data_IF_352088928367
#
_entry.id   IF_352088928367
#
_cell.length_a   1.000
_cell.length_b   1.000
_cell.length_c   1.000
_cell.angle_alpha   90.00
_cell.angle_beta   90.00
_cell.angle_gamma   90.00
#
_symmetry.space_group_name_H-M   'P 1'
#
loop_
_entity.id
_entity.type
_entity.pdbx_description
1 polymer ?
#
# COMPACT_ATOMS: atom_id res chain seq x y z
N UNK A 1 -29.48 -11.64 7.36
CA UNK A 1 -28.83 -10.47 7.89
C UNK A 1 -27.17 -10.90 8.50
N UNK A 2 -26.25 -10.56 7.53
CA UNK A 2 -24.63 -10.47 8.32
C UNK A 2 -25.10 -9.39 9.73
N UNK A 3 -24.86 -9.84 10.90
CA UNK A 3 -24.89 -8.75 12.03
C UNK A 3 -23.62 -8.56 11.85
N UNK A 4 -22.70 -6.69 11.32
CA UNK A 4 -21.88 -6.27 11.60
C UNK A 4 -21.53 -6.24 12.81
N UNK A 5 -20.82 -7.44 13.19
CA UNK A 5 -19.70 -7.68 14.45
C UNK A 5 -18.97 -6.46 14.63
N UNK A 6 -19.19 -5.65 15.96
CA UNK A 6 -18.01 -4.87 15.57
C UNK A 6 -17.57 -4.70 17.17
N UNK A 7 -15.85 -5.05 17.33
CA UNK A 7 -15.18 -5.09 18.28
C UNK A 7 -14.57 -3.94 18.55
N UNK A 8 -15.12 -2.81 19.49
CA UNK A 8 -14.57 -1.57 19.95
C UNK A 8 -14.12 -1.94 21.79
N UNK A 9 -12.95 -1.71 21.93
CA UNK A 9 -12.69 -1.83 23.21
C UNK A 9 -13.45 -0.82 24.09
N UNK A 10 -14.35 -1.61 25.00
CA UNK A 10 -15.26 -0.55 25.86
C UNK A 10 -14.35 0.41 26.55
N UNK A 11 -13.75 0.62 27.30
CA UNK A 11 -12.73 1.21 27.70
C UNK A 11 -12.54 2.39 26.96
N UNK A 12 -12.98 2.69 25.89
CA UNK A 12 -12.54 4.42 25.25
C UNK A 12 -13.71 4.57 24.30
N UNK A 13 -14.87 4.06 25.29
CA UNK A 13 -16.38 4.38 25.03
C UNK A 13 -16.96 5.52 25.70
N UNK A 14 -17.51 6.12 25.34
CA UNK A 14 -17.89 7.73 25.99
C UNK A 14 -19.58 7.63 25.81
N UNK A 15 -20.17 7.78 27.12
CA UNK A 15 -22.17 8.01 26.32
C UNK A 15 -22.37 9.02 25.82
N UNK A 16 -22.96 9.05 25.06
CA UNK A 16 -23.41 9.98 23.95
C UNK A 16 -22.46 10.07 22.87
N UNK A 17 -21.28 9.52 22.71
CA UNK A 17 -20.46 9.40 21.69
C UNK A 17 -20.34 8.57 20.48
N UNK A 18 -20.73 8.52 19.08
CA UNK A 18 -20.54 7.97 18.09
C UNK A 18 -19.38 7.36 17.49
N UNK A 19 -18.82 6.55 17.67
CA UNK A 19 -17.63 5.46 17.02
C UNK A 19 -17.47 5.20 16.00
N UNK A 20 -18.81 4.43 15.45
CA UNK A 20 -18.52 4.75 13.88
C UNK A 20 -19.47 5.21 12.80
N UNK A 21 -18.66 5.74 11.94
CA UNK A 21 -19.48 6.71 10.66
C UNK A 21 -18.68 5.86 9.84
N UNK A 22 -19.40 4.50 8.94
CA UNK A 22 -19.60 3.91 7.72
C UNK A 22 -20.23 4.33 6.51
N UNK A 23 -19.08 4.86 5.65
CA UNK A 23 -20.01 5.48 4.46
C UNK A 23 -19.87 4.37 3.56
N UNK A 24 -19.56 3.09 3.70
CA UNK A 24 -19.14 1.42 2.68
C UNK A 24 -19.87 0.43 3.50
N UNK A 25 -20.08 -0.20 2.89
CA UNK A 25 -20.54 -2.26 3.87
C UNK A 25 -19.45 -2.19 4.14
N UNK A 26 -19.40 -2.93 5.79
CA UNK A 26 -18.49 -3.67 6.48
C UNK A 26 -17.27 -3.85 5.89
N UNK A 27 -17.52 -5.05 4.86
CA UNK A 27 -16.62 -5.62 4.22
C UNK A 27 -15.19 -4.96 3.28
N UNK A 28 -15.75 -4.06 3.57
CA UNK A 28 -14.39 -2.56 2.76
C UNK A 28 -13.58 -1.84 3.67
N UNK A 29 -13.52 -1.88 5.06
CA UNK A 29 -13.09 -1.40 5.48
C UNK A 29 -11.78 -1.93 6.05
N UNK A 30 -11.54 -3.22 6.41
CA UNK A 30 -10.75 -3.90 6.32
C UNK A 30 -9.26 -3.93 5.60
N UNK A 31 -10.05 -4.10 4.39
CA UNK A 31 -9.20 -4.06 3.04
C UNK A 31 -8.41 -2.49 2.96
N UNK A 32 -9.67 -1.43 2.77
CA UNK A 32 -8.87 -0.34 2.74
C UNK A 32 -7.99 0.40 4.14
N UNK A 33 -8.08 0.10 5.05
CA UNK A 33 -7.14 -0.16 6.21
C UNK A 33 -5.76 -0.64 5.78
N UNK A 34 -5.82 -1.51 5.16
CA UNK A 34 -4.10 -2.25 4.44
C UNK A 34 -3.88 -1.98 3.86
N UNK A 35 -4.88 -1.10 2.55
CA UNK A 35 -4.10 -0.41 1.53
C UNK A 35 -3.48 1.00 2.59
N UNK A 36 -3.92 1.47 3.31
CA UNK A 36 -3.45 2.55 4.03
C UNK A 36 -2.02 2.26 4.39
N UNK A 37 -2.21 1.11 5.38
CA UNK A 37 -0.93 0.93 6.65
C UNK A 37 0.22 0.14 5.28
N UNK A 38 0.10 -0.96 4.31
CA UNK A 38 1.26 -1.30 3.11
C UNK A 38 1.77 -0.01 2.55
N UNK A 39 1.02 0.71 1.91
CA UNK A 39 1.38 2.41 1.53
C UNK A 39 2.40 2.94 2.67
N UNK A 40 1.99 3.17 4.25
CA UNK A 40 2.56 3.40 4.73
C UNK A 40 3.94 3.39 4.85
N UNK A 41 4.15 1.79 5.08
CA UNK A 41 5.31 0.45 5.24
C UNK A 41 6.08 1.42 3.54
N UNK A 42 5.69 1.24 2.65
CA UNK A 42 6.23 1.31 1.46
C UNK A 42 6.84 2.35 1.58
N UNK A 43 6.08 3.73 2.00
CA UNK A 43 7.24 5.16 2.01
C UNK A 43 7.73 5.18 2.79
N UNK A 44 7.95 4.62 4.35
CA UNK A 44 8.80 4.79 5.20
C UNK A 44 10.38 3.82 4.39
N UNK A 45 10.20 2.66 3.67
CA UNK A 45 10.99 1.95 2.84
C UNK A 45 11.54 2.76 1.74
N UNK A 46 10.98 3.02 1.29
CA UNK A 46 11.48 4.68 -0.08
C UNK A 46 11.93 5.61 0.42
N UNK A 47 11.49 6.25 1.29
CA UNK A 47 12.46 7.42 2.28
C UNK A 47 14.39 6.81 2.45
N UNK A 48 14.15 5.39 2.91
CA UNK A 48 15.38 4.67 3.66
C UNK A 48 16.20 4.76 2.69
N UNK A 49 15.17 3.97 1.30
CA UNK A 49 16.00 3.71 -0.17
C UNK A 49 16.94 5.22 -0.46
N UNK A 50 15.80 6.24 -0.67
CA UNK A 50 16.09 7.46 -1.44
C UNK A 50 17.17 7.79 -0.30
N UNK A 51 17.23 8.05 1.34
CA UNK A 51 18.24 8.72 1.86
C UNK A 51 19.44 8.29 1.26
N UNK A 52 19.52 6.67 1.45
CA UNK A 52 21.14 6.12 1.16
C UNK A 52 21.09 6.46 -0.59
N UNK A 53 20.45 6.41 -1.26
CA UNK A 53 21.02 6.94 -2.69
C UNK A 53 21.53 8.62 -2.50
N UNK A 54 20.68 9.26 -1.91
CA UNK A 54 21.91 10.80 -1.56
C UNK A 54 22.76 10.49 -0.94
N UNK A 55 22.98 10.38 0.12
CA UNK A 55 24.39 9.74 0.81
C UNK A 55 25.43 9.10 -0.16
N UNK A 56 24.84 7.97 -0.94
CA UNK A 56 25.86 7.73 -1.82
C UNK A 56 26.14 8.66 -3.13
N UNK A 57 25.15 9.15 -3.58
CA UNK A 57 25.50 10.41 -4.81
C UNK A 57 26.18 11.57 -4.48
N UNK A 58 26.24 12.13 -3.23
CA UNK A 58 26.95 12.93 -2.73
C UNK A 58 28.39 12.35 -1.79
N UNK A 59 28.83 11.40 -1.56
CA UNK A 59 30.31 10.48 -1.88
C UNK A 59 30.80 10.22 -2.68
N UNK A 60 30.53 10.30 -4.12
CA UNK A 60 30.64 10.00 -5.33
C UNK A 60 31.22 11.90 -5.84
N UNK A 61 30.84 13.14 -4.96
CA UNK A 61 30.93 14.02 -5.02
C UNK A 61 30.03 15.04 -5.80
N UNK A 62 28.72 14.01 -6.22
CA UNK A 62 28.00 14.92 -7.26
C UNK A 62 27.31 15.92 -6.22
N UNK A 63 26.85 17.28 -6.83
CA UNK A 63 26.04 18.26 -5.78
C UNK A 63 24.37 18.54 -6.03
N UNK A 64 23.93 17.75 -5.28
CA UNK A 64 22.03 18.22 -5.67
C UNK A 64 21.95 18.35 -4.86
N UNK A 65 20.73 19.61 -4.53
CA UNK A 65 19.95 20.01 -4.00
C UNK A 65 18.83 19.03 -3.34
N UNK A 66 19.05 18.73 -1.98
CA UNK A 66 18.32 17.65 -1.45
C UNK A 66 18.09 18.53 -0.20
N UNK A 67 17.63 19.77 0.22
CA UNK A 67 17.42 20.50 1.58
C UNK A 67 15.78 20.02 2.03
N UNK A 68 15.63 19.70 2.60
CA UNK A 68 14.25 19.74 3.18
C UNK A 68 13.45 18.42 2.58
N UNK A 69 14.41 17.19 1.62
CA UNK A 69 13.49 16.69 0.94
C UNK A 69 12.52 15.36 1.57
N UNK A 70 12.36 15.52 3.20
CA UNK A 70 11.68 14.17 3.46
C UNK A 70 10.41 15.69 3.80
N UNK A 71 10.54 16.68 4.06
CA UNK A 71 9.42 17.21 3.86
C UNK A 71 8.16 17.33 2.60
N UNK A 72 9.00 16.97 1.39
CA UNK A 72 8.26 16.79 0.09
C UNK A 72 7.33 16.12 -0.23
N UNK A 73 5.82 16.33 -0.57
CA UNK A 73 5.14 15.37 -0.91
C UNK A 73 5.47 13.90 -1.46
N UNK A 74 5.45 12.42 -1.48
CA UNK A 74 5.49 11.78 -2.11
C UNK A 74 5.92 11.73 -3.62
N UNK A 75 5.05 12.48 -4.48
CA UNK A 75 5.41 12.99 -6.38
C UNK A 75 6.64 13.55 -6.67
N UNK A 76 7.15 14.94 -4.82
CA UNK A 76 8.73 15.09 -5.44
C UNK A 76 9.89 14.65 -5.03
N UNK A 77 9.60 13.39 -3.76
CA UNK A 77 10.33 12.67 -3.36
C UNK A 77 10.56 11.68 -4.84
N UNK A 78 9.85 10.96 -5.52
CA UNK A 78 9.83 10.17 -6.72
C UNK A 78 11.06 10.99 -7.74
N UNK A 79 10.60 12.42 -7.81
CA UNK A 79 11.24 12.72 -9.07
C UNK A 79 12.41 12.80 -8.70
N UNK A 80 12.72 13.22 -7.36
CA UNK A 80 14.38 13.35 -6.73
C UNK A 80 15.19 11.99 -7.22
N UNK A 81 13.94 10.91 -6.51
CA UNK A 81 14.63 9.54 -6.74
C UNK A 81 15.48 9.07 -8.01
N UNK A 82 14.19 9.50 -9.15
CA UNK A 82 14.32 9.59 -10.72
C UNK A 82 15.46 9.86 -11.02
N UNK A 83 15.72 11.18 -10.90
CA UNK A 83 16.83 12.26 -11.62
C UNK A 83 18.09 11.16 -10.79
N UNK A 84 18.38 10.88 -9.22
CA UNK A 84 19.57 10.17 -8.68
C UNK A 84 19.69 8.85 -9.83
N UNK A 85 18.53 8.12 -10.07
CA UNK A 85 18.67 7.15 -11.07
C UNK A 85 19.04 7.29 -12.58
N UNK A 86 18.34 8.27 -13.10
CA UNK A 86 18.54 8.58 -14.16
C UNK A 86 20.41 9.32 -14.90
N UNK A 87 20.70 9.71 -13.87
CA UNK A 87 21.98 10.44 -13.70
C UNK A 87 22.78 9.52 -13.00
N UNK A 88 22.86 9.31 -11.63
CA UNK A 88 23.74 8.84 -11.12
C UNK A 88 24.33 7.28 -11.12
N UNK A 89 23.23 6.35 -11.00
CA UNK A 89 23.21 5.23 -11.01
C UNK A 89 23.27 4.68 -12.39
N UNK A 90 22.37 4.97 -13.51
CA UNK A 90 22.83 4.90 -14.84
C UNK A 90 24.45 5.06 -15.16
N UNK A 91 24.92 5.84 -14.76
CA UNK A 91 26.70 5.35 -15.04
C UNK A 91 27.21 4.61 -14.69
N UNK A 92 27.15 3.93 -13.88
CA UNK A 92 27.68 2.79 -13.07
C UNK A 92 26.94 1.27 -13.01
N UNK A 93 25.38 1.35 -13.04
CA UNK A 93 24.41 0.48 -13.01
C UNK A 93 23.59 0.56 -13.64
N UNK A 94 23.21 0.16 -14.89
CA UNK A 94 22.22 0.66 -15.82
C UNK A 94 20.93 -0.32 -15.86
N UNK A 95 21.11 -1.38 -15.42
CA UNK A 95 20.67 -2.69 -14.85
C UNK A 95 19.48 -2.35 -13.86
N UNK A 96 20.35 -1.91 -13.11
CA UNK A 96 19.39 -1.60 -11.48
C UNK A 96 18.84 -0.42 -12.01
N UNK A 97 19.49 0.59 -12.30
CA UNK A 97 18.86 1.92 -13.04
C UNK A 97 17.58 1.97 -13.59
N UNK A 98 16.93 0.89 -14.74
CA UNK A 98 15.89 0.73 -15.31
C UNK A 98 15.19 -0.08 -14.46
N UNK A 99 15.41 -0.92 -13.74
CA UNK A 99 14.66 -1.98 -12.71
C UNK A 99 13.86 -1.13 -11.75
N UNK A 100 14.67 -0.33 -11.09
CA UNK A 100 14.40 1.19 -10.43
C UNK A 100 13.35 2.26 -10.70
N UNK A 101 13.53 2.78 -12.16
CA UNK A 101 12.90 3.23 -12.61
C UNK A 101 12.09 2.90 -13.13
N UNK A 102 11.39 1.70 -13.56
CA UNK A 102 10.31 0.91 -13.34
C UNK A 102 9.16 0.85 -12.11
N UNK A 103 10.21 0.32 -11.69
CA UNK A 103 9.13 -0.06 -10.07
C UNK A 103 8.50 1.99 -9.55
N UNK A 104 9.46 2.90 -9.43
CA UNK A 104 8.93 4.27 -9.53
C UNK A 104 7.87 4.65 -10.18
N UNK A 105 7.93 3.83 -11.55
CA UNK A 105 6.65 4.16 -12.70
C UNK A 105 4.97 3.80 -11.83
N UNK A 106 5.27 2.39 -11.58
CA UNK A 106 4.25 1.73 -10.46
C UNK A 106 3.71 2.11 -9.61
N UNK A 107 4.91 2.70 -8.80
CA UNK A 107 4.64 3.55 -7.46
C UNK A 107 3.36 4.53 -7.37
N UNK A 108 4.08 5.61 -8.81
CA UNK A 108 2.94 7.00 -9.34
C UNK A 108 1.22 5.75 -9.28
N UNK A 109 1.29 5.19 -9.95
CA UNK A 109 0.33 4.72 -10.27
C UNK A 109 -0.59 4.34 -9.42
N UNK A 110 0.12 3.27 -8.32
CA UNK A 110 -0.17 2.66 -6.86
C UNK A 110 -0.75 3.57 -6.22
N UNK A 111 -0.06 5.02 -5.88
CA UNK A 111 -0.23 6.56 -4.75
C UNK A 111 -1.25 7.04 -5.48
N UNK A 112 -1.38 7.07 -6.95
CA UNK A 112 -2.63 8.09 -7.29
C UNK A 112 -4.04 6.94 -6.58
N UNK A 113 -3.71 5.43 -6.86
CA UNK A 113 -5.40 4.84 -6.28
C UNK A 113 -5.42 4.73 -5.05
N UNK A 114 -4.43 4.99 -4.18
CA UNK A 114 -4.52 4.88 -2.29
C UNK A 114 -4.59 6.17 -2.16
N UNK A 115 -4.30 7.32 -2.80
CA UNK A 115 -5.00 8.76 -2.23
C UNK A 115 -6.16 8.55 -2.60
N UNK A 116 -6.54 8.34 -3.89
CA UNK A 116 -8.96 8.24 -4.07
C UNK A 116 -9.12 7.33 -3.07
N UNK A 117 -8.43 6.26 -2.75
CA UNK A 117 -9.02 6.03 -1.23
C UNK A 117 -8.93 6.36 -0.17
N UNK A 118 -7.60 6.91 0.17
CA UNK A 118 -7.30 7.91 1.71
C UNK A 118 -8.34 9.14 1.53
N UNK A 119 -8.30 9.34 0.37
CA UNK A 119 -9.14 10.78 0.46
C UNK A 119 -10.16 11.60 -0.33
N UNK A 120 -10.29 10.11 -1.20
CA UNK A 120 -11.46 10.54 -2.14
C UNK A 120 -13.06 9.91 -1.31
N UNK A 121 -14.20 10.52 -2.18
CA UNK A 121 -15.42 10.58 -1.54
C UNK A 121 -15.72 9.18 -2.17
N UNK A 122 -16.44 8.08 -1.29
CA UNK A 122 -17.14 7.36 -1.59
C UNK A 122 -18.78 7.57 -2.06
N UNK A 123 -19.02 6.49 -2.89
CA UNK A 123 -20.39 6.47 -3.50
C UNK A 123 -20.71 5.02 -3.58
N UNK A 124 -22.37 4.91 -3.96
CA UNK A 124 -22.07 3.29 -4.38
C UNK A 124 -24.07 3.35 -3.82
N UNK A 125 -24.22 2.51 -4.90
CA UNK A 125 -25.71 2.23 -5.18
C UNK A 125 -25.96 0.78 -4.90
N UNK A 126 -27.75 1.50 -4.33
CA UNK A 126 -28.34 -0.18 -3.91
C UNK A 126 -29.34 -0.63 -4.63
N UNK A 127 -29.44 -1.61 -5.26
CA UNK A 127 -30.76 -1.97 -5.90
C UNK A 127 -31.85 -1.77 -5.45
N UNK A 128 -33.03 -1.76 -5.96
CA UNK A 128 -34.50 -1.96 -5.22
C UNK A 128 -34.65 -3.36 -4.49
N UNK A 129 -35.13 -3.26 -3.58
CA UNK A 129 -35.14 -4.47 -2.51
C UNK A 129 -33.80 -5.28 -2.04
N UNK A 130 -32.77 -4.43 -2.13
CA UNK A 130 -31.68 -5.05 -1.89
C UNK A 130 -31.00 -4.37 -0.56
N UNK A 131 -29.99 -5.23 0.28
CA UNK A 131 -29.09 -4.38 0.80
C UNK A 131 -27.74 -4.43 0.18
N UNK A 132 -27.61 -5.07 -0.49
CA UNK A 132 -26.32 -5.00 -1.60
C UNK A 132 -25.59 -3.90 -2.01
N UNK A 133 -24.67 -3.22 -1.84
CA UNK A 133 -23.90 -2.07 -2.01
C UNK A 133 -23.43 -2.49 -3.33
N UNK A 134 -23.94 -2.02 -4.59
CA UNK A 134 -23.38 -2.13 -5.85
C UNK A 134 -22.51 -0.68 -6.61
N UNK A 135 -22.13 -0.88 -7.35
CA UNK A 135 -21.33 0.04 -7.98
C UNK A 135 -20.44 1.00 -7.51
N UNK A 136 -19.84 0.29 -6.83
CA UNK A 136 -18.76 0.96 -5.33
C UNK A 136 -17.59 2.12 -5.58
N UNK A 137 -17.43 3.48 -5.47
CA UNK A 137 -16.31 4.10 -6.16
C UNK A 137 -15.84 5.11 -5.21
N UNK A 138 -14.45 5.69 -5.54
CA UNK A 138 -14.05 6.49 -5.01
C UNK A 138 -13.55 7.77 -5.86
N UNK A 139 -14.49 8.97 -5.24
CA UNK A 139 -14.07 10.42 -6.91
C UNK A 139 -13.20 11.11 -5.68
N UNK A 140 -12.36 11.37 -6.88
CA UNK A 140 -10.75 12.06 -6.29
C UNK A 140 -11.08 13.68 -6.46
N UNK A 141 -10.93 13.81 -5.41
CA UNK A 141 -11.55 15.96 -5.65
C UNK A 141 -10.79 17.02 -6.31
N UNK A 142 -9.03 16.66 -6.50
CA UNK A 142 -8.58 17.25 -7.17
C UNK A 142 -8.29 16.54 -8.85
N UNK A 143 -9.17 15.51 -9.24
CA UNK A 143 -8.60 15.39 -10.44
C UNK A 143 -10.15 15.38 -11.26
N UNK A 144 -11.29 15.19 -10.29
CA UNK A 144 -12.34 14.71 -10.78
C UNK A 144 -12.88 13.16 -11.02
N UNK A 145 -11.62 12.55 -11.39
CA UNK A 145 -11.51 11.25 -11.46
C UNK A 145 -12.40 10.33 -10.81
N UNK A 146 -13.21 9.60 -11.19
CA UNK A 146 -13.28 8.54 -10.15
C UNK A 146 -12.90 6.79 -10.55
N UNK A 147 -13.01 6.11 -9.69
CA UNK A 147 -12.19 5.07 -9.81
C UNK A 147 -13.11 4.16 -9.00
N UNK A 148 -13.59 3.19 -9.73
CA UNK A 148 -14.75 1.81 -9.05
C UNK A 148 -13.44 1.17 -8.77
N UNK A 149 -14.00 0.81 -7.60
CA UNK A 149 -13.07 -0.89 -6.99
C UNK A 149 -14.68 -1.53 -6.19
N UNK A 150 -14.29 -2.50 -5.91
CA UNK A 150 -14.83 -3.62 -5.14
C UNK A 150 -13.68 -4.22 -4.20
N UNK A 151 -14.48 -5.00 -3.13
CA UNK A 151 -13.25 -5.77 -2.40
C UNK A 151 -11.85 -6.37 -2.57
N UNK A 152 -12.28 -6.91 -3.91
CA UNK A 152 -11.15 -8.12 -4.47
C UNK A 152 -10.11 -6.77 -4.94
N UNK A 153 -10.86 -5.52 -5.36
CA UNK A 153 -9.63 -4.55 -6.19
C UNK A 153 -9.06 -4.14 -5.28
N UNK A 154 -9.67 -4.24 -4.11
CA UNK A 154 -8.66 -3.29 -2.72
C UNK A 154 -7.68 -4.01 -2.23
N UNK A 155 -8.17 -5.69 -2.36
CA UNK A 155 -7.26 -6.91 -1.89
C UNK A 155 -5.66 -6.96 -2.68
N UNK A 156 -6.29 -6.75 -4.00
CA UNK A 156 -5.25 -6.69 -4.94
C UNK A 156 -3.97 -5.09 -5.07
N UNK A 157 -4.86 -4.22 -4.76
CA UNK A 157 -4.14 -3.34 -4.25
C UNK A 157 -3.13 -3.28 -3.50
N UNK A 158 -3.38 -3.54 -2.01
CA UNK A 158 -2.38 -3.41 -0.98
C UNK A 158 -1.73 -5.11 -1.42
N UNK A 159 -1.91 -6.10 -1.84
CA UNK A 159 -0.74 -6.95 -2.10
C UNK A 159 0.30 -6.17 -3.46
N UNK A 160 -0.15 -5.28 -4.40
CA UNK A 160 0.73 -4.91 -5.46
C UNK A 160 1.51 -3.70 -5.07
N UNK A 161 0.85 -3.14 -3.80
CA UNK A 161 2.13 -2.40 -2.46
C UNK A 161 2.55 -3.10 -1.59
N UNK A 162 2.59 -4.01 -1.31
CA UNK A 162 2.96 -5.03 -0.25
C UNK A 162 4.19 -5.43 -1.33
N UNK A 163 3.85 -6.13 -2.85
CA UNK A 163 5.08 -6.66 -3.72
C UNK A 163 5.86 -5.61 -4.01
N UNK A 164 5.38 -4.72 -4.65
CA UNK A 164 6.09 -3.23 -4.65
C UNK A 164 7.11 -2.75 -3.71
N UNK A 165 6.57 -2.72 -2.24
CA UNK A 165 7.78 -3.01 -1.66
C UNK A 165 9.00 -4.14 -1.29
N UNK A 166 8.51 -4.76 -1.84
CA UNK A 166 9.74 -5.82 -1.53
C UNK A 166 10.67 -6.11 -2.94
N UNK A 167 9.83 -5.23 -4.27
CA UNK A 167 10.94 -5.78 -5.69
C UNK A 167 11.83 -4.20 -5.01
N UNK A 168 11.08 -3.20 -4.29
CA UNK A 168 12.14 -2.13 -4.11
C UNK A 168 13.39 -2.33 -3.26
N UNK A 169 13.31 -3.32 -2.33
CA UNK A 169 14.13 -3.74 -1.46
C UNK A 169 15.22 -4.59 -2.92
N UNK A 170 14.72 -5.37 -3.31
CA UNK A 170 15.59 -6.63 -3.99
C UNK A 170 16.31 -5.93 -4.94
N UNK A 171 15.42 -4.94 -5.70
CA UNK A 171 16.39 -3.55 -6.82
C UNK A 171 17.55 -3.50 -6.12
N UNK A 172 17.69 -2.77 -4.55
CA UNK A 172 18.73 -1.69 -4.02
C UNK A 172 19.73 -2.90 -3.41
N UNK A 173 19.41 -3.89 -3.43
CA UNK A 173 20.14 -4.87 -2.86
C UNK A 173 21.44 -5.22 -3.99
N UNK A 174 21.76 -4.64 -5.16
CA UNK A 174 22.63 -4.69 -6.07
C UNK A 174 23.23 -3.16 -5.90
N UNK A 175 22.98 -2.51 -5.06
CA UNK A 175 23.57 -0.80 -4.83
C UNK A 175 23.59 -0.60 -3.28
N UNK A 176 23.34 -0.99 -3.18
CA UNK A 176 23.23 -0.32 -1.50
C UNK A 176 22.65 -1.59 -0.67
N UNK A 177 23.01 -1.18 0.95
CA UNK A 177 22.21 -1.95 2.09
C UNK A 177 21.23 -1.33 2.50
N UNK A 178 19.90 -1.40 3.11
CA UNK A 178 18.80 -0.98 4.01
C UNK A 178 18.96 -1.28 5.62
N UNK A 179 19.12 -0.01 6.03
CA UNK A 179 19.79 -0.10 7.52
C UNK A 179 18.39 -0.57 8.98
N UNK A 180 17.78 -1.38 9.10
CA UNK A 180 17.23 -1.51 10.13
C UNK A 180 16.54 -2.82 10.41
N UNK A 181 15.28 -3.12 11.08
CA UNK A 181 15.06 -4.99 11.16
C UNK A 181 13.29 -4.01 10.73
N UNK A 182 13.66 -5.63 9.70
CA UNK A 182 11.87 -5.76 8.99
C UNK A 182 12.11 -7.01 8.81
N UNK A 183 10.86 -7.54 8.52
CA UNK A 183 10.39 -8.90 8.23
C UNK A 183 9.77 -9.30 6.78
N UNK A 184 10.64 -9.64 6.25
CA UNK A 184 10.36 -9.99 4.64
C UNK A 184 9.98 -11.73 4.73
N UNK A 185 8.16 -12.21 4.85
CA UNK A 185 8.28 -13.18 4.53
C UNK A 185 7.78 -13.54 2.58
N UNK A 186 8.25 -14.85 2.77
CA UNK A 186 8.00 -15.45 0.54
C UNK A 186 6.24 -15.68 0.54
N UNK A 187 6.04 -15.31 0.05
CA UNK A 187 4.40 -16.06 -0.25
C UNK A 187 4.47 -17.30 -0.45
N UNK A 188 5.64 -17.91 -1.05
CA UNK A 188 5.87 -19.63 -0.74
C UNK A 188 5.73 -19.74 0.59
N UNK A 189 6.49 -19.18 1.71
CA UNK A 189 6.51 -19.45 3.12
C UNK A 189 4.38 -19.32 3.61
N UNK A 190 3.89 -18.00 3.35
CA UNK A 190 2.88 -17.97 3.55
C UNK A 190 1.83 -18.73 3.23
N UNK A 191 2.16 -19.26 1.91
CA UNK A 191 1.35 -20.09 1.08
C UNK A 191 1.68 -22.08 1.73
N UNK A 192 2.65 -21.88 2.79
CA UNK A 192 2.73 -22.93 3.14
C UNK A 192 2.35 -23.26 4.26
N UNK A 193 2.29 -22.04 5.29
CA UNK A 193 1.74 -21.93 6.32
C UNK A 193 0.19 -22.07 6.31
N UNK A 194 -0.32 -21.57 5.12
CA UNK A 194 -2.09 -21.61 4.77
C UNK A 194 -1.96 -23.23 4.25
N UNK A 195 -1.51 -24.03 4.01
CA UNK A 195 -1.55 -25.19 3.33
C UNK A 195 -1.06 -26.51 4.68
N UNK A 196 -0.54 -25.87 5.92
CA UNK A 196 -0.02 -26.69 7.04
C UNK A 196 -1.02 -26.68 7.69
N UNK A 197 -1.64 -25.30 8.16
CA UNK A 197 -2.48 -24.91 9.24
C UNK A 197 -3.84 -24.89 8.90
N UNK A 198 -5.52 -24.98 9.91
CA UNK A 198 -6.24 -24.37 9.73
C UNK A 198 -6.49 -22.46 9.58
N UNK A 199 -6.98 -22.34 8.74
CA UNK A 199 -7.01 -20.90 8.14
C UNK A 199 -8.14 -19.98 7.37
N UNK A 200 -9.21 -19.08 7.99
CA UNK A 200 -10.25 -18.71 7.35
C UNK A 200 -9.80 -18.21 5.60
N UNK A 201 -9.00 -18.18 5.61
CA UNK A 201 -8.48 -17.28 3.82
C UNK A 201 -7.54 -18.73 3.55
N UNK A 202 -7.89 -20.04 4.14
CA UNK A 202 -7.31 -21.05 3.29
C UNK A 202 -7.84 -21.67 2.15
N UNK A 203 -6.81 -21.46 0.47
CA UNK A 203 -7.65 -21.77 -0.86
C UNK A 203 -8.19 -22.78 -0.58
N UNK A 204 -8.07 -24.46 -0.12
CA UNK A 204 -8.96 -25.45 0.60
C UNK A 204 -9.79 -24.94 1.34
N UNK A 205 -11.01 -25.05 0.58
CA UNK A 205 -12.10 -24.71 1.72
C UNK A 205 -11.94 -25.49 2.87
N UNK A 206 -11.93 -26.83 2.81
CA UNK A 206 -12.09 -28.17 3.78
C UNK A 206 -11.21 -27.92 4.83
N UNK A 207 -10.12 -26.90 4.73
CA UNK A 207 -9.45 -26.62 5.57
C UNK A 207 -9.18 -25.12 6.34
N UNK A 208 -10.39 -24.43 6.12
CA UNK A 208 -11.27 -23.15 6.80
C UNK A 208 -11.48 -23.14 7.77
N UNK A 209 -11.21 -22.94 9.00
CA UNK A 209 -12.00 -23.28 10.32
C UNK A 209 -13.89 -22.97 10.10
N UNK A 210 -14.48 -23.78 10.61
CA UNK A 210 -15.87 -23.55 10.09
C UNK A 210 -15.88 -22.20 11.30
N UNK A 211 -16.54 -21.18 10.66
CA UNK A 211 -17.29 -20.38 11.66
C UNK A 211 -18.15 -20.80 12.85
N UNK A 212 -17.01 -21.25 13.86
CA UNK A 212 -18.04 -21.75 15.15
C UNK A 212 -19.46 -20.67 15.55
N UNK A 213 -20.18 -20.86 15.00
CA UNK A 213 -21.31 -20.00 15.52
C UNK A 213 -21.31 -19.72 17.27
#
# INVERSE_FOLDING_TARGET
MSTASFDFDVRYMRKGKHSVMLFLPPEYHAPIGLVIAFWGNFEVFFDKVLAGLIEGEASDGVTRDTLNWRRRNFERRRELFRDICKEWIASWQPEASQKLLHILDQSGDLSAKRNTVAHGTYAYSIAPYSSDAVDVRALNHSTGKEWPFTVDTLKKLYHDISHLTYDIYECFLSIGKIEGDFHAIADSEILRVYRETHHPWHPNPKKRIAETD
#
